data_IF_592642021413
#
_entry.id   IF_592642021413
#
_cell.length_a   1.000
_cell.length_b   1.000
_cell.length_c   1.000
_cell.angle_alpha   90.00
_cell.angle_beta   90.00
_cell.angle_gamma   90.00
#
_symmetry.space_group_name_H-M   'P 1'
#
loop_
_entity.id
_entity.type
_entity.pdbx_description
1 polymer ?
#
# COMPACT_ATOMS: atom_id res chain seq x y z
N UNK A 1 36.25 21.49 -47.50
CA UNK A 1 35.07 22.00 -46.37
C UNK A 1 34.36 20.42 -46.07
N UNK A 2 34.74 20.22 -44.74
CA UNK A 2 34.08 18.39 -44.20
C UNK A 2 32.85 19.57 -43.03
N UNK A 3 31.76 18.77 -43.39
CA UNK A 3 30.29 18.59 -43.06
C UNK A 3 30.22 17.76 -41.34
N UNK A 4 30.68 18.44 -40.70
CA UNK A 4 30.56 18.25 -39.16
C UNK A 4 28.88 17.61 -38.63
N UNK A 5 28.86 16.25 -38.73
CA UNK A 5 26.93 15.14 -38.24
C UNK A 5 27.19 15.53 -36.74
N UNK A 6 26.27 16.28 -36.23
CA UNK A 6 26.25 16.28 -34.95
C UNK A 6 24.83 15.04 -34.53
N UNK A 7 25.08 14.31 -34.12
CA UNK A 7 24.48 13.07 -33.39
C UNK A 7 23.79 13.78 -31.89
N UNK A 8 22.56 13.71 -32.12
CA UNK A 8 22.05 14.41 -30.85
C UNK A 8 21.22 12.78 -30.22
N UNK A 9 22.16 12.14 -28.89
CA UNK A 9 21.82 10.92 -28.43
C UNK A 9 20.19 11.78 -27.28
N UNK A 10 18.76 11.44 -28.08
CA UNK A 10 17.73 11.51 -27.20
C UNK A 10 18.09 10.17 -25.97
N UNK A 11 18.34 10.99 -24.67
CA UNK A 11 17.56 9.99 -23.79
C UNK A 11 16.90 9.77 -23.31
N UNK A 12 15.93 8.51 -24.03
CA UNK A 12 14.71 7.90 -23.19
C UNK A 12 14.73 8.23 -22.00
N UNK A 13 13.68 8.62 -21.08
CA UNK A 13 13.55 8.77 -19.59
C UNK A 13 12.38 7.41 -19.74
N UNK A 14 12.73 6.59 -19.17
CA UNK A 14 12.07 4.88 -18.91
C UNK A 14 10.87 6.05 -17.80
N UNK A 15 9.79 6.36 -18.49
CA UNK A 15 8.38 6.42 -17.30
C UNK A 15 8.07 4.70 -16.75
N UNK A 16 8.14 4.29 -16.53
CA UNK A 16 7.48 2.98 -15.48
C UNK A 16 5.98 3.68 -15.44
N UNK A 17 5.17 3.71 -15.87
CA UNK A 17 3.63 3.76 -16.18
C UNK A 17 3.35 2.53 -15.10
N UNK A 18 2.51 2.85 -14.36
CA UNK A 18 1.69 1.96 -13.17
C UNK A 18 0.63 1.27 -14.22
N UNK A 19 0.73 0.05 -13.93
CA UNK A 19 -0.42 -0.79 -14.50
C UNK A 19 -1.91 -0.30 -14.72
N UNK A 20 -2.26 -0.19 -15.99
CA UNK A 20 -3.73 0.73 -15.94
C UNK A 20 -4.55 -0.68 -15.71
N UNK A 21 -5.23 -0.17 -14.40
CA UNK A 21 -6.19 -1.33 -13.90
C UNK A 21 -7.59 -0.27 -13.88
N UNK A 22 -8.46 -0.87 -15.32
CA UNK A 22 -9.65 -0.81 -16.00
C UNK A 22 -10.31 -1.69 -14.98
N UNK A 23 -10.95 -1.28 -13.89
CA UNK A 23 -11.93 -1.38 -12.55
C UNK A 23 -13.50 -0.49 -12.76
N UNK A 24 -14.64 -1.06 -13.54
CA UNK A 24 -15.91 -0.19 -13.54
C UNK A 24 -16.30 -0.20 -11.72
N UNK A 25 -17.28 1.10 -11.81
CA UNK A 25 -17.28 1.25 -10.54
C UNK A 25 -18.59 0.14 -10.11
N UNK A 26 -18.36 -0.91 -9.25
CA UNK A 26 -19.43 -1.47 -8.69
C UNK A 26 -19.87 -0.75 -7.46
N UNK A 27 -21.46 -0.68 -7.52
CA UNK A 27 -22.20 -0.30 -6.00
C UNK A 27 -21.46 -1.43 -4.87
N UNK A 28 -20.27 -0.84 -4.27
CA UNK A 28 -19.83 -1.91 -3.12
C UNK A 28 -20.84 -1.34 -1.65
N UNK A 29 -21.93 -2.70 -1.63
CA UNK A 29 -22.52 -1.90 -0.02
C UNK A 29 -22.05 -3.06 1.18
N UNK A 30 -20.82 -3.17 0.92
CA UNK A 30 -20.68 -3.94 2.36
C UNK A 30 -19.27 -3.22 2.97
N UNK A 31 -19.70 -2.49 3.98
CA UNK A 31 -18.70 -1.88 5.26
C UNK A 31 -18.26 -2.60 6.24
N UNK A 32 -17.50 -3.08 5.51
CA UNK A 32 -17.07 -4.61 6.72
C UNK A 32 -16.23 -3.78 7.75
N UNK A 33 -15.46 -2.53 8.03
CA UNK A 33 -15.06 -2.37 9.02
C UNK A 33 -15.13 -0.67 9.47
N UNK A 34 -15.23 -0.04 10.36
CA UNK A 34 -14.95 1.73 10.82
C UNK A 34 -13.70 1.96 10.35
N UNK A 35 -14.46 3.36 9.69
CA UNK A 35 -13.06 4.19 9.22
C UNK A 35 -12.12 4.53 10.67
N UNK A 36 -11.26 3.95 10.92
CA UNK A 36 -10.19 4.59 11.98
C UNK A 36 -8.83 4.86 12.11
N UNK A 37 -8.48 6.00 11.80
CA UNK A 37 -7.12 6.76 11.47
C UNK A 37 -6.41 6.12 12.16
N UNK A 38 -5.17 5.22 11.65
CA UNK A 38 -3.83 5.18 11.98
C UNK A 38 -3.06 6.76 12.81
N UNK A 39 -2.83 6.64 14.06
CA UNK A 39 -1.95 8.19 14.36
C UNK A 39 -0.65 8.06 13.74
N UNK A 40 -0.23 8.89 13.44
CA UNK A 40 1.00 9.48 12.52
C UNK A 40 2.48 9.02 12.59
N UNK A 41 2.33 8.74 14.25
CA UNK A 41 3.48 7.51 14.50
C UNK A 41 3.89 6.43 14.81
N UNK A 42 2.65 5.94 14.65
CA UNK A 42 1.76 4.52 14.44
C UNK A 42 2.19 4.55 12.52
N UNK A 43 1.62 5.44 11.96
CA UNK A 43 2.11 4.83 10.73
C UNK A 43 3.91 5.11 10.72
N UNK A 44 4.34 5.84 10.85
CA UNK A 44 5.48 5.74 10.99
C UNK A 44 6.56 4.67 11.13
N UNK A 45 6.24 3.56 12.00
CA UNK A 45 6.44 3.10 12.91
C UNK A 45 6.13 1.52 11.97
N UNK A 46 4.89 1.72 11.39
CA UNK A 46 4.67 0.58 10.18
C UNK A 46 5.35 0.73 8.72
N UNK A 47 5.80 1.67 8.30
CA UNK A 47 6.73 1.84 7.25
C UNK A 47 7.88 1.95 7.58
N UNK A 48 8.86 2.15 8.67
CA UNK A 48 9.70 1.75 9.27
C UNK A 48 10.33 0.34 9.27
N UNK A 49 9.50 -0.38 9.86
CA UNK A 49 9.27 -1.93 10.23
C UNK A 49 9.27 -2.86 8.50
N UNK A 50 8.61 -1.77 7.78
CA UNK A 50 8.22 -2.58 6.54
C UNK A 50 9.87 -2.65 5.98
N UNK A 51 10.92 -1.09 6.31
CA UNK A 51 11.75 -1.25 5.93
C UNK A 51 11.84 -1.06 4.06
N UNK A 52 11.13 -0.05 3.68
CA UNK A 52 10.25 0.13 2.12
C UNK A 52 11.63 0.98 1.58
N UNK A 53 11.95 0.55 0.22
CA UNK A 53 13.03 1.25 -0.64
C UNK A 53 12.09 2.11 -1.47
N UNK A 54 13.11 2.91 -2.11
CA UNK A 54 12.64 3.90 -3.29
C UNK A 54 12.49 3.33 -4.52
N UNK A 55 10.89 2.92 -5.01
CA UNK A 55 10.51 2.47 -5.97
C UNK A 55 9.96 1.34 -5.76
N UNK A 56 9.47 0.90 -4.43
CA UNK A 56 8.79 -0.49 -4.02
C UNK A 56 7.19 -0.35 -4.23
N UNK A 57 6.57 -1.30 -4.59
CA UNK A 57 5.15 -1.03 -4.89
C UNK A 57 4.56 -1.32 -3.28
N UNK A 58 3.94 -0.17 -3.03
CA UNK A 58 3.08 -0.61 -1.42
C UNK A 58 1.26 -0.40 -1.71
N UNK A 59 0.97 -1.51 -1.18
CA UNK A 59 -0.84 -1.64 -1.22
C UNK A 59 -0.89 -1.26 0.26
N UNK A 60 -1.82 -0.29 0.67
CA UNK A 60 -2.48 0.05 1.62
C UNK A 60 -3.87 -0.38 1.56
N UNK A 61 -4.19 -1.32 2.54
CA UNK A 61 -5.87 -2.31 2.48
C UNK A 61 -6.45 -1.37 3.07
N UNK A 62 -7.68 -0.98 2.78
CA UNK A 62 -8.71 0.01 3.29
C UNK A 62 -7.80 1.53 3.61
N UNK A 63 -7.33 1.85 2.92
CA UNK A 63 -6.52 3.32 3.24
C UNK A 63 -7.00 4.43 3.56
N UNK A 64 -8.12 4.52 3.49
CA UNK A 64 -8.93 5.71 4.21
C UNK A 64 -9.14 6.80 3.72
N UNK A 65 -8.57 8.00 4.53
CA UNK A 65 -7.83 9.32 4.05
C UNK A 65 -6.42 9.21 3.12
N UNK A 66 -5.93 7.85 3.20
CA UNK A 66 -4.51 8.06 2.44
C UNK A 66 -3.74 8.29 2.77
N UNK A 67 -3.23 8.77 4.43
CA UNK A 67 -2.02 8.91 5.40
C UNK A 67 -1.53 7.76 4.78
N UNK A 68 -1.12 6.86 4.96
CA UNK A 68 -0.41 5.86 4.70
C UNK A 68 0.04 6.15 3.11
N UNK A 69 -0.38 5.97 2.27
CA UNK A 69 0.05 6.29 0.72
C UNK A 69 0.89 7.02 0.84
N UNK A 70 0.41 8.28 1.27
CA UNK A 70 0.76 9.62 1.06
C UNK A 70 2.18 9.59 1.66
N UNK A 71 2.25 9.29 3.10
CA UNK A 71 4.04 8.72 3.70
C UNK A 71 4.69 8.10 2.94
N UNK A 72 4.07 6.68 2.63
CA UNK A 72 5.12 5.89 1.52
C UNK A 72 5.35 6.31 0.42
N UNK A 73 4.48 6.87 -0.60
CA UNK A 73 5.14 8.05 -1.90
C UNK A 73 6.14 9.17 -1.00
N UNK A 74 5.93 9.98 -0.37
CA UNK A 74 6.56 11.52 0.22
C UNK A 74 7.36 10.83 0.81
N UNK A 75 7.80 10.43 2.12
CA UNK A 75 8.91 9.97 2.83
C UNK A 75 9.84 8.45 1.89
N UNK A 76 9.60 7.42 1.66
CA UNK A 76 10.42 6.45 1.27
C UNK A 76 9.94 6.40 -0.48
N UNK A 77 9.70 7.30 -1.25
CA UNK A 77 9.77 7.58 -2.50
C UNK A 77 9.01 6.33 -3.43
N UNK A 78 8.20 5.32 -2.81
CA UNK A 78 7.18 4.46 -2.97
C UNK A 78 6.54 4.66 -4.17
N UNK A 79 6.33 3.80 -4.81
CA UNK A 79 4.71 3.69 -5.82
C UNK A 79 3.53 3.33 -5.01
N UNK A 80 2.76 4.19 -4.34
CA UNK A 80 1.92 3.81 -3.06
C UNK A 80 0.18 3.70 -3.78
N UNK A 81 -0.27 2.76 -3.40
CA UNK A 81 -1.61 2.32 -4.33
C UNK A 81 -2.58 2.27 -3.19
N UNK A 82 -3.41 3.03 -2.23
CA UNK A 82 -4.69 2.56 -1.45
C UNK A 82 -5.72 1.65 -2.24
N UNK A 83 -6.28 1.02 -1.57
CA UNK A 83 -7.85 0.71 -1.88
C UNK A 83 -8.60 1.23 -0.94
N UNK A 84 -10.01 1.71 -1.12
CA UNK A 84 -10.56 2.45 -0.17
C UNK A 84 -12.35 1.95 -0.93
N UNK A 85 -12.87 1.51 -0.14
CA UNK A 85 -14.71 0.92 -0.02
C UNK A 85 -15.34 2.39 -0.81
N UNK A 86 -15.26 3.30 0.74
CA UNK A 86 -16.00 4.83 0.44
C UNK A 86 -15.43 5.36 -0.76
N UNK A 87 -16.52 6.51 -1.67
CA UNK A 87 -16.02 6.78 -2.56
C UNK A 87 -15.44 8.47 -1.57
N UNK A 88 -16.27 8.88 -0.79
CA UNK A 88 -15.95 9.57 -0.02
C UNK A 88 -14.28 10.26 0.40
N UNK A 89 -14.17 9.09 0.82
CA UNK A 89 -12.79 8.74 1.51
C UNK A 89 -11.81 8.72 0.26
N UNK A 90 -12.18 8.04 -0.75
CA UNK A 90 -11.27 7.67 -2.15
C UNK A 90 -10.89 9.47 -2.61
N UNK A 91 -12.36 10.18 -2.61
CA UNK A 91 -12.08 11.63 -3.57
C UNK A 91 -11.20 12.83 -2.28
N UNK A 92 -11.50 12.95 -1.11
CA UNK A 92 -10.64 13.21 -0.01
C UNK A 92 -9.04 12.99 -0.39
N UNK A 93 -9.15 11.58 -0.28
CA UNK A 93 -7.09 11.25 -0.20
C UNK A 93 -6.69 11.73 -1.54
N UNK A 94 -7.25 11.32 -2.55
CA UNK A 94 -7.31 12.30 -3.97
C UNK A 94 -6.74 13.81 -3.96
N UNK A 95 -7.48 14.27 -3.14
CA UNK A 95 -7.01 15.47 -3.40
C UNK A 95 -5.88 16.31 -2.31
N UNK A 96 -5.51 15.06 -1.56
CA UNK A 96 -4.71 15.55 -0.37
C UNK A 96 -3.53 14.86 -1.34
N UNK A 97 -3.69 13.94 -1.90
CA UNK A 97 -2.43 13.36 -3.05
C UNK A 97 -1.57 14.68 -3.77
N UNK A 98 -2.83 14.96 -4.61
CA UNK A 98 -2.79 16.32 -5.60
C UNK A 98 -1.70 17.58 -5.04
N UNK A 99 -2.69 17.89 -3.80
CA UNK A 99 -2.34 18.70 -2.80
C UNK A 99 -0.57 19.25 -2.29
N UNK A 100 -0.24 17.21 -2.09
CA UNK A 100 1.04 17.15 -1.97
C UNK A 100 1.93 16.84 -2.71
N UNK A 101 1.52 16.94 -4.05
CA UNK A 101 2.17 16.56 -5.27
C UNK A 101 2.76 15.30 -5.98
N UNK A 102 2.65 14.51 -5.07
CA UNK A 102 2.33 13.31 -5.23
C UNK A 102 1.92 11.92 -6.23
N UNK A 103 0.71 12.87 -7.22
CA UNK A 103 0.40 12.42 -8.04
C UNK A 103 0.96 11.20 -8.97
N UNK A 104 2.13 11.30 -9.48
CA UNK A 104 3.12 10.53 -10.27
C UNK A 104 3.31 9.26 -9.58
N UNK A 105 3.13 9.29 -7.89
CA UNK A 105 3.99 8.15 -6.73
C UNK A 105 2.95 7.45 -5.92
N UNK A 106 1.70 8.08 -6.09
CA UNK A 106 0.65 8.25 -5.04
C UNK A 106 -0.75 7.92 -6.24
N UNK A 107 -1.39 7.31 -5.30
CA UNK A 107 -2.97 6.82 -5.89
C UNK A 107 -4.09 6.21 -4.90
N UNK A 108 -5.37 6.46 -4.68
CA UNK A 108 -6.46 5.74 -4.04
C UNK A 108 -7.44 5.39 -5.07
N UNK A 109 -7.86 4.24 -5.15
CA UNK A 109 -8.52 3.70 -5.83
C UNK A 109 -9.69 3.12 -5.28
N UNK A 110 -11.02 3.25 -5.63
CA UNK A 110 -12.21 2.66 -5.11
C UNK A 110 -12.06 1.65 -5.41
N UNK A 111 -12.32 0.30 -4.34
CA UNK A 111 -12.45 -0.83 -4.46
C UNK A 111 -12.63 -1.65 -2.92
N UNK A 112 -12.95 -2.73 -3.18
CA UNK A 112 -13.08 -3.78 -2.21
C UNK A 112 -11.91 -4.99 -2.34
N UNK A 113 -11.08 -4.73 -0.86
CA UNK A 113 -10.08 -5.47 -0.72
C UNK A 113 -9.68 -7.28 -1.15
N UNK A 114 -11.29 -7.50 -0.76
CA UNK A 114 -11.19 -9.18 -1.20
C UNK A 114 -11.97 -9.33 -2.77
N UNK A 115 -11.71 -8.53 -3.56
CA UNK A 115 -11.95 -8.65 -4.91
C UNK A 115 -10.70 -7.53 -5.85
N UNK A 116 -9.88 -7.08 -4.93
CA UNK A 116 -8.58 -6.53 -5.39
C UNK A 116 -7.44 -7.41 -6.05
N UNK A 117 -7.07 -6.70 -7.12
CA UNK A 117 -5.23 -7.62 -7.64
C UNK A 117 -4.70 -6.85 -6.46
N UNK A 118 -3.42 -6.85 -6.09
CA UNK A 118 -2.63 -6.68 -6.19
C UNK A 118 -1.47 -7.29 -5.95
N UNK A 119 -1.10 -8.20 -6.99
CA UNK A 119 -0.48 -8.85 -8.00
C UNK A 119 1.01 -7.75 -7.94
N UNK A 120 2.33 -8.00 -7.36
CA UNK A 120 3.17 -7.46 -7.77
C UNK A 120 3.59 -6.61 -6.42
N UNK A 121 3.07 -6.32 -5.37
CA UNK A 121 3.37 -5.50 -4.21
C UNK A 121 4.86 -6.07 -3.48
N UNK A 122 5.35 -5.44 -3.07
CA UNK A 122 6.32 -5.99 -2.43
C UNK A 122 5.94 -5.56 -0.99
N UNK A 123 4.83 -4.29 -0.28
CA UNK A 123 4.67 -3.95 1.07
C UNK A 123 3.42 -4.24 1.20
N UNK A 124 2.25 -4.63 2.08
CA UNK A 124 1.22 -4.74 2.21
C UNK A 124 0.96 -3.94 3.76
N UNK A 125 0.30 -2.63 3.79
CA UNK A 125 0.06 -2.44 4.79
C UNK A 125 -1.68 -2.62 5.14
N UNK A 126 -2.49 -2.72 6.77
CA UNK A 126 -3.32 -2.45 6.71
C UNK A 126 -3.91 -2.12 8.05
N UNK A 127 -4.94 -1.85 8.66
CA UNK A 127 -5.72 -1.50 9.34
C UNK A 127 -7.02 -2.21 9.37
N UNK A 128 -7.17 -3.61 9.71
CA UNK A 128 -8.36 -4.19 9.21
C UNK A 128 -8.87 -5.12 10.64
N UNK A 129 -9.94 -5.46 11.06
CA UNK A 129 -10.59 -6.19 12.07
C UNK A 129 -9.79 -7.86 11.40
N UNK A 130 -10.13 -8.61 12.98
CA UNK A 130 -9.08 -9.49 12.67
C UNK A 130 -10.15 -10.77 11.60
N UNK A 131 -11.58 -10.48 11.89
CA UNK A 131 -12.13 -11.14 10.69
C UNK A 131 -11.91 -11.30 9.37
N UNK A 132 -12.04 -9.47 8.97
CA UNK A 132 -11.25 -9.30 7.95
C UNK A 132 -9.74 -9.76 7.22
N UNK A 133 -9.16 -9.65 8.12
CA UNK A 133 -7.82 -10.21 7.97
C UNK A 133 -7.72 -11.43 7.47
N UNK A 134 -8.62 -12.94 8.28
CA UNK A 134 -8.68 -14.09 7.87
C UNK A 134 -8.74 -13.72 6.74
N UNK A 135 -10.39 -13.25 6.12
CA UNK A 135 -10.58 -13.34 4.80
C UNK A 135 -9.47 -13.05 3.68
N UNK A 136 -8.92 -11.92 4.07
CA UNK A 136 -7.77 -11.22 3.19
C UNK A 136 -6.86 -12.68 2.90
N UNK A 137 -6.42 -13.35 4.32
CA UNK A 137 -5.16 -14.26 4.07
C UNK A 137 -4.79 -15.48 2.90
N UNK A 138 -5.59 -15.71 2.21
CA UNK A 138 -5.20 -16.84 1.30
C UNK A 138 -5.35 -15.56 -0.03
N UNK A 139 -5.57 -14.30 0.01
CA UNK A 139 -5.30 -13.76 -1.11
C UNK A 139 -3.96 -12.85 -1.21
N UNK A 140 -3.51 -12.33 0.19
CA UNK A 140 -2.45 -12.17 0.08
C UNK A 140 -1.65 -13.83 0.40
N UNK A 141 -1.50 -14.85 0.52
CA UNK A 141 -0.82 -16.14 -0.24
C UNK A 141 -0.45 -16.04 -1.50
N UNK A 142 -1.38 -15.97 -2.55
CA UNK A 142 -1.90 -16.44 -3.60
C UNK A 142 -1.10 -15.30 -4.19
N UNK A 143 -1.20 -13.89 -3.73
CA UNK A 143 -0.77 -12.68 -4.73
C UNK A 143 0.24 -12.16 -4.31
N UNK A 144 0.97 -12.27 -3.08
CA UNK A 144 1.98 -11.97 -2.87
C UNK A 144 3.44 -12.83 -3.08
N UNK A 145 4.53 -12.11 -3.65
CA UNK A 145 5.78 -12.79 -3.61
C UNK A 145 6.61 -12.99 -2.93
N UNK A 146 7.28 -13.87 -3.19
CA UNK A 146 8.28 -14.51 -1.71
C UNK A 146 8.93 -12.93 -1.40
N UNK A 147 9.31 -12.59 -0.07
CA UNK A 147 9.84 -11.46 0.44
C UNK A 147 8.62 -10.29 0.60
N UNK A 148 7.75 -10.56 -0.25
CA UNK A 148 7.04 -9.64 0.19
C UNK A 148 6.97 -9.21 1.60
N UNK A 149 6.43 -8.46 2.01
CA UNK A 149 6.25 -7.87 3.45
C UNK A 149 4.35 -7.27 4.15
N UNK A 150 4.28 -7.56 4.78
CA UNK A 150 2.71 -7.12 4.96
C UNK A 150 2.33 -6.95 6.81
N UNK A 151 2.37 -5.58 6.70
CA UNK A 151 2.29 -5.03 8.43
C UNK A 151 0.81 -4.76 8.48
N UNK A 152 0.28 -5.07 9.91
CA UNK A 152 -0.70 -4.90 10.22
C UNK A 152 -1.07 -4.28 11.41
N UNK A 153 -1.89 -3.28 11.47
CA UNK A 153 -2.24 -2.99 13.04
C UNK A 153 -3.20 -2.95 13.51
N UNK A 154 -2.66 -3.21 15.26
CA UNK A 154 -3.50 -3.74 16.17
C UNK A 154 -3.97 -5.42 15.56
N UNK A 155 -4.21 -5.57 14.52
CA UNK A 155 -5.03 -6.98 14.15
C UNK A 155 -4.29 -8.01 13.77
N UNK A 156 -4.10 -9.02 14.41
CA UNK A 156 -2.77 -9.85 13.80
C UNK A 156 -3.21 -10.80 12.55
N UNK A 157 -2.58 -10.91 11.52
CA UNK A 157 -3.47 -12.08 10.64
C UNK A 157 -3.26 -13.62 11.07
N UNK A 158 -4.50 -14.42 11.20
CA UNK A 158 -4.64 -15.40 12.03
C UNK A 158 -4.03 -16.48 11.34
N UNK A 159 -3.44 -17.37 11.79
CA UNK A 159 -2.61 -18.95 11.01
C UNK A 159 -1.05 -18.01 10.88
N UNK A 160 -0.61 -16.77 10.88
CA UNK A 160 0.65 -16.81 10.65
C UNK A 160 1.37 -16.35 11.32
N UNK A 161 2.79 -16.41 11.85
CA UNK A 161 3.54 -15.89 12.59
C UNK A 161 4.01 -14.62 12.78
N UNK A 162 4.25 -13.80 13.11
CA UNK A 162 4.92 -12.20 12.51
C UNK A 162 6.25 -12.93 12.54
N UNK A 163 7.21 -12.45 11.99
CA UNK A 163 8.75 -11.86 12.04
C UNK A 163 9.24 -10.98 13.18
N UNK A 164 8.30 -9.88 13.33
CA UNK A 164 8.61 -8.98 14.40
C UNK A 164 7.29 -8.54 14.71
N UNK A 165 6.62 -7.93 16.00
CA UNK A 165 5.93 -7.65 17.29
C UNK A 165 6.70 -6.26 17.50
N UNK A 166 6.02 -5.30 17.43
CA UNK A 166 6.15 -4.09 18.22
C UNK A 166 5.11 -3.40 18.54
N UNK A 167 5.42 -2.45 19.81
CA UNK A 167 4.16 -1.79 20.57
C UNK A 167 4.37 -0.32 20.65
N UNK A 168 3.43 0.37 20.01
CA UNK A 168 4.20 1.85 20.66
C UNK A 168 3.16 2.62 21.29
N UNK A 169 2.96 3.46 22.46
CA UNK A 169 2.34 3.95 23.12
C UNK A 169 1.77 5.28 22.41
N UNK A 170 0.51 5.34 22.78
CA UNK A 170 0.04 6.98 22.43
C UNK A 170 -1.77 6.74 23.08
N UNK A 171 -2.54 7.61 22.69
CA UNK A 171 -3.67 7.65 23.61
C UNK A 171 -4.85 6.30 24.07
N UNK A 172 -4.04 5.28 23.30
CA UNK A 172 -3.75 3.54 23.45
C UNK A 172 -2.72 3.14 23.03
N UNK A 173 -2.37 2.00 23.23
CA UNK A 173 -1.31 0.82 22.52
C UNK A 173 -1.57 0.38 21.72
N UNK A 174 -1.11 0.43 20.93
CA UNK A 174 -1.02 0.42 19.61
C UNK A 174 -0.01 -1.00 19.22
N UNK A 175 -0.33 -2.09 18.67
CA UNK A 175 0.84 -3.31 18.52
C UNK A 175 1.00 -3.63 16.49
N UNK A 176 2.13 -3.55 15.83
CA UNK A 176 2.31 -3.40 14.54
C UNK A 176 3.09 -4.79 14.62
N UNK A 177 2.08 -5.95 13.81
CA UNK A 177 2.75 -7.03 13.47
C UNK A 177 3.35 -7.31 11.81
N UNK A 178 4.77 -7.18 11.67
CA UNK A 178 5.02 -7.52 10.49
C UNK A 178 5.27 -8.64 9.85
N UNK A 179 4.71 -9.72 8.98
CA UNK A 179 5.09 -10.71 8.29
C UNK A 179 5.85 -10.32 7.09
N UNK A 180 6.57 -11.24 6.49
CA UNK A 180 7.44 -11.75 5.60
C UNK A 180 6.92 -13.09 4.59
N UNK A 181 6.38 -12.73 3.72
CA UNK A 181 6.34 -14.07 2.59
C UNK A 181 7.06 -15.03 2.55
N UNK A 182 6.95 -16.23 2.95
CA UNK A 182 8.29 -16.99 2.58
C UNK A 182 8.06 -17.79 1.50
N UNK A 183 8.98 -18.21 0.89
CA UNK A 183 8.98 -19.53 -0.05
C UNK A 183 7.54 -20.38 0.21
N UNK A 184 7.07 -21.05 -0.76
CA UNK A 184 6.50 -22.59 -0.29
C UNK A 184 8.09 -23.73 0.09
N UNK A 185 7.77 -23.95 1.04
CA UNK A 185 8.61 -24.96 1.70
C UNK A 185 8.71 -26.36 0.17
N UNK A 186 9.70 -26.50 -0.20
CA UNK A 186 9.58 -27.45 -0.79
C UNK A 186 9.35 -28.57 -0.18
#
# INVERSE_FOLDING_TARGET
>A
MRASTVVLLASCIGMTAFPAFSQSPRPYTNKLAPYVASPAHVVDLMLEMAKIKPGEIVYDLGSGDGRIVIAAAGKYKAKAVGVEISPKLVASATADIERAGLSADARVMQGDVLQTDFTGADVVTMYLETKLNAELRPRLEKFLKPGARVVSHDYPVPGWKPARVETVEGRVMHTIYLYEIQLPKK
#
